data_IF_676294223926
#
_entry.id   IF_676294223926
#
_cell.length_a   1.000
_cell.length_b   1.000
_cell.length_c   1.000
_cell.angle_alpha   90.00
_cell.angle_beta   90.00
_cell.angle_gamma   90.00
#
_symmetry.space_group_name_H-M   'P 1'
#
loop_
_entity.id
_entity.type
_entity.pdbx_description
1 polymer ?
#
# COMPACT_ATOMS: atom_id res chain seq x y z
N UNK A 1 -0.63 -15.73 -12.65
CA UNK A 1 -0.62 -14.29 -12.75
C UNK A 1 -2.06 -13.61 -13.61
N UNK A 2 -2.27 -12.87 -13.20
CA UNK A 2 -3.51 -12.06 -14.29
C UNK A 2 -3.84 -11.58 -15.63
N UNK A 3 -4.27 -11.87 -16.12
CA UNK A 3 -4.16 -11.37 -17.80
C UNK A 3 -4.75 -10.28 -17.84
N UNK A 4 -5.08 -9.08 -16.74
CA UNK A 4 -5.73 -7.87 -16.98
C UNK A 4 -4.24 -6.78 -16.60
N UNK A 5 -4.31 -5.96 -16.71
CA UNK A 5 -3.03 -4.59 -16.45
C UNK A 5 -4.22 -3.61 -15.98
N UNK A 6 -4.23 -2.61 -15.32
CA UNK A 6 -4.82 -1.72 -14.78
C UNK A 6 -4.19 -0.41 -14.80
N UNK A 7 -3.69 0.49 -15.72
CA UNK A 7 -3.17 2.22 -15.78
C UNK A 7 -4.25 3.17 -14.95
N UNK A 8 -3.54 3.69 -14.42
CA UNK A 8 -3.81 5.30 -14.29
C UNK A 8 -3.32 5.99 -14.95
N UNK A 9 -3.49 7.41 -15.94
CA UNK A 9 -2.91 8.39 -16.38
C UNK A 9 -2.67 9.48 -15.65
N UNK A 10 -2.21 10.69 -16.21
CA UNK A 10 -1.79 12.01 -15.53
C UNK A 10 -2.89 12.54 -15.85
N UNK A 11 -3.98 12.60 -16.93
CA UNK A 11 -5.12 13.44 -17.22
C UNK A 11 -5.82 12.59 -16.44
N UNK A 12 -5.76 11.81 -15.64
CA UNK A 12 -7.04 11.25 -14.52
C UNK A 12 -7.88 9.75 -15.30
N UNK A 13 -7.57 9.70 -16.90
CA UNK A 13 -8.12 8.52 -17.75
C UNK A 13 -7.49 7.04 -16.74
N UNK A 14 -8.04 5.95 -16.18
CA UNK A 14 -8.54 4.57 -15.77
C UNK A 14 -8.06 3.62 -16.70
N UNK A 15 -7.49 2.80 -17.14
CA UNK A 15 -7.46 2.03 -18.63
C UNK A 15 -7.92 0.66 -17.55
N UNK A 16 -8.33 -0.33 -18.44
CA UNK A 16 -7.78 -1.76 -18.21
C UNK A 16 -7.19 -2.06 -19.37
N UNK A 17 -6.49 -2.92 -19.43
CA UNK A 17 -6.06 -3.85 -20.90
C UNK A 17 -5.92 -5.02 -20.71
N UNK A 18 -6.52 -5.99 -21.49
CA UNK A 18 -6.37 -7.80 -21.20
C UNK A 18 -5.33 -8.31 -21.99
N UNK A 19 -4.38 -8.95 -21.80
CA UNK A 19 -3.21 -9.36 -22.93
C UNK A 19 -4.06 -10.82 -23.38
N UNK A 20 -3.83 -10.68 -25.12
CA UNK A 20 -4.47 -11.73 -25.77
C UNK A 20 -3.52 -12.63 -25.89
N UNK A 21 -3.81 -13.53 -25.06
CA UNK A 21 -2.63 -15.15 -25.48
C UNK A 21 -2.42 -15.14 -27.42
N UNK A 22 -1.47 -15.22 -27.46
CA UNK A 22 -1.34 -16.01 -28.91
C UNK A 22 -1.09 -17.56 -28.67
N UNK A 23 -1.76 -18.05 -27.98
CA UNK A 23 -2.47 -19.59 -27.81
C UNK A 23 -1.65 -20.29 -28.99
N UNK A 24 -1.44 -19.77 -30.34
CA UNK A 24 -1.26 -20.78 -31.71
C UNK A 24 0.15 -20.18 -32.92
N UNK A 25 0.70 -18.97 -32.02
CA UNK A 25 1.14 -17.72 -33.25
C UNK A 25 2.76 -17.45 -32.41
N UNK A 26 3.48 -17.49 -33.70
CA UNK A 26 4.96 -16.43 -33.51
C UNK A 26 4.51 -15.36 -33.05
N UNK A 27 3.69 -14.99 -32.53
CA UNK A 27 4.02 -13.24 -32.60
C UNK A 27 3.52 -12.77 -31.11
N UNK A 28 4.50 -11.74 -30.65
CA UNK A 28 4.24 -11.72 -29.17
C UNK A 28 3.11 -11.35 -28.74
N UNK A 29 2.76 -11.13 -27.34
CA UNK A 29 2.15 -10.84 -26.87
C UNK A 29 1.35 -9.55 -26.78
N UNK A 30 -0.01 -9.39 -27.28
CA UNK A 30 -0.60 -7.82 -27.53
C UNK A 30 -1.69 -8.01 -26.39
N UNK A 31 -1.96 -6.49 -26.20
CA UNK A 31 -2.57 -5.97 -24.86
C UNK A 31 -3.98 -5.12 -25.76
N UNK A 32 -5.12 -5.65 -25.37
CA UNK A 32 -6.06 -4.70 -25.85
C UNK A 32 -6.89 -4.23 -24.76
N UNK A 33 -7.32 -2.62 -25.44
CA UNK A 33 -8.18 -2.33 -24.26
C UNK A 33 -9.29 -2.24 -23.92
N UNK A 34 -10.06 -3.00 -22.88
CA UNK A 34 -11.60 -3.39 -22.47
C UNK A 34 -12.16 -1.84 -22.25
N UNK A 35 -11.16 -1.40 -21.20
CA UNK A 35 -12.49 -0.45 -20.04
C UNK A 35 -11.52 0.66 -20.50
N UNK A 36 -12.43 2.02 -20.23
CA UNK A 36 -11.50 3.57 -20.24
C UNK A 36 -12.43 4.38 -19.08
N UNK A 37 -12.41 4.59 -17.66
CA UNK A 37 -12.95 5.62 -17.13
C UNK A 37 -12.50 6.82 -16.90
N UNK A 38 -12.78 7.92 -16.83
CA UNK A 38 -12.03 8.97 -16.46
C UNK A 38 -12.80 9.36 -15.16
N UNK A 39 -11.24 9.94 -14.13
CA UNK A 39 -12.09 10.26 -13.00
C UNK A 39 -12.67 12.21 -12.99
N UNK A 40 -13.23 12.24 -11.88
CA UNK A 40 -13.64 13.87 -12.01
C UNK A 40 -12.51 14.62 -11.78
N UNK A 41 -12.15 15.66 -12.54
CA UNK A 41 -11.61 17.17 -12.62
C UNK A 41 -9.98 16.34 -12.99
N UNK A 42 -10.04 15.46 -13.80
CA UNK A 42 -8.85 14.84 -14.63
C UNK A 42 -7.64 15.55 -13.90
N UNK A 43 -7.57 14.50 -12.88
CA UNK A 43 -6.33 15.05 -11.87
C UNK A 43 -5.32 13.43 -12.03
N UNK A 44 -3.74 13.69 -11.90
CA UNK A 44 -3.37 12.55 -11.88
C UNK A 44 -3.45 11.52 -11.06
N UNK A 45 -3.43 10.15 -11.77
CA UNK A 45 -3.78 8.81 -10.95
C UNK A 45 -2.22 8.36 -10.38
N UNK A 46 -2.52 9.22 -8.84
CA UNK A 46 -1.05 8.16 -7.85
C UNK A 46 -0.96 7.13 -7.32
N UNK A 47 -2.01 6.45 -7.36
CA UNK A 47 -2.16 4.90 -6.82
C UNK A 47 -3.30 4.28 -7.54
N UNK A 48 -3.74 3.39 -7.83
CA UNK A 48 -4.71 2.01 -8.41
C UNK A 48 -4.30 0.57 -7.21
N UNK A 49 -5.48 0.33 -6.25
CA UNK A 49 -5.15 -0.65 -5.42
C UNK A 49 -6.68 -1.92 -6.06
N UNK A 50 -6.15 -3.02 -6.27
CA UNK A 50 -7.30 -3.84 -6.47
C UNK A 50 -7.62 -4.47 -5.12
N UNK A 51 -8.65 -4.82 -4.97
CA UNK A 51 -9.31 -5.51 -3.69
C UNK A 51 -10.50 -6.19 -4.11
N UNK A 52 -10.24 -7.72 -5.11
CA UNK A 52 -11.01 -8.25 -5.70
C UNK A 52 -11.70 -9.29 -4.55
N UNK A 53 -11.34 -9.56 -3.33
CA UNK A 53 -12.19 -10.06 -2.14
C UNK A 53 -13.44 -9.66 -1.92
N UNK A 54 -13.27 -7.82 -2.01
CA UNK A 54 -14.64 -7.24 -1.98
C UNK A 54 -15.46 -6.53 -3.18
N UNK A 55 -14.33 -7.25 -4.03
CA UNK A 55 -15.19 -6.57 -5.32
C UNK A 55 -14.69 -5.29 -5.70
N UNK A 56 -14.02 -4.47 -5.56
CA UNK A 56 -13.51 -3.10 -5.45
C UNK A 56 -12.41 -2.81 -6.21
N UNK A 57 -12.23 -1.81 -7.13
CA UNK A 57 -10.69 -1.04 -7.10
C UNK A 57 -10.69 0.56 -6.26
N UNK A 58 -9.61 0.83 -6.18
CA UNK A 58 -9.69 1.65 -4.75
C UNK A 58 -8.32 2.89 -6.08
N UNK A 59 -9.10 4.47 -6.19
CA UNK A 59 -7.87 4.89 -6.90
C UNK A 59 -8.05 6.31 -5.95
N UNK A 60 -6.74 6.50 -5.84
CA UNK A 60 -6.49 7.96 -4.82
C UNK A 60 -5.39 8.82 -6.12
N UNK A 61 -6.47 9.83 -6.44
CA UNK A 61 -6.18 10.85 -7.27
C UNK A 61 -6.63 12.17 -6.40
N UNK A 62 -5.67 13.39 -6.50
CA UNK A 62 -6.06 14.79 -6.30
C UNK A 62 -6.83 14.90 -4.58
N UNK A 63 -5.85 13.75 -3.59
CA UNK A 63 -6.25 13.93 -2.01
C UNK A 63 -7.57 13.29 -2.36
N UNK A 64 -8.17 12.55 -2.98
CA UNK A 64 -9.23 11.75 -3.23
C UNK A 64 -9.01 10.22 -2.96
N UNK A 65 -9.81 9.40 -2.39
CA UNK A 65 -9.75 8.23 -2.50
C UNK A 65 -11.37 7.32 -3.12
N UNK A 66 -11.35 7.21 -4.61
CA UNK A 66 -12.49 6.84 -5.38
C UNK A 66 -12.32 5.34 -5.47
N UNK A 67 -13.99 4.93 -5.26
CA UNK A 67 -14.20 3.64 -5.50
C UNK A 67 -15.10 2.95 -6.86
N UNK A 68 -14.50 1.66 -7.29
CA UNK A 68 -14.86 1.54 -8.52
C UNK A 68 -15.18 0.18 -8.24
N UNK A 69 -15.91 -0.82 -9.28
CA UNK A 69 -16.19 -2.15 -9.11
C UNK A 69 -15.32 -2.89 -9.56
N UNK A 70 -14.69 -3.70 -9.26
CA UNK A 70 -13.85 -4.87 -9.96
C UNK A 70 -14.80 -6.04 -10.58
N UNK A 71 -13.91 -6.44 -11.41
CA UNK A 71 -12.83 -5.99 -12.58
C UNK A 71 -13.42 -4.63 -13.56
N UNK A 72 -14.71 -4.33 -13.67
CA UNK A 72 -15.30 -3.64 -14.32
C UNK A 72 -15.42 -2.16 -14.40
N UNK A 73 -14.83 -1.56 -13.22
CA UNK A 73 -14.37 -0.33 -13.70
C UNK A 73 -15.49 1.02 -13.51
N UNK A 74 -16.57 -0.02 -12.74
CA UNK A 74 -17.76 1.11 -13.09
C UNK A 74 -18.17 1.84 -11.45
N UNK A 75 -18.11 2.80 -11.37
CA UNK A 75 -18.29 3.77 -10.10
C UNK A 75 -19.10 3.39 -9.46
N UNK A 76 -18.97 3.21 -7.92
CA UNK A 76 -19.84 2.46 -7.21
C UNK A 76 -20.69 3.81 -6.38
N UNK A 77 -22.14 4.06 -6.62
CA UNK A 77 -22.83 4.89 -6.56
C UNK A 77 -22.85 5.16 -4.62
N UNK A 78 -23.21 4.53 -4.40
CA UNK A 78 -23.46 4.20 -2.25
C UNK A 78 -22.03 4.07 -1.99
N UNK A 79 -20.94 4.68 -2.78
CA UNK A 79 -19.77 5.17 -2.07
C UNK A 79 -19.58 6.56 -2.30
N UNK A 80 -19.25 7.71 -1.82
CA UNK A 80 -18.56 8.75 -1.91
C UNK A 80 -17.07 8.55 -1.91
N UNK A 81 -16.61 9.17 -2.67
CA UNK A 81 -14.57 9.26 -2.65
C UNK A 81 -14.67 10.05 -1.37
N UNK A 82 -13.38 9.57 -0.40
CA UNK A 82 -13.48 10.32 0.91
C UNK A 82 -12.13 11.24 0.13
N UNK A 83 -12.60 12.77 0.66
CA UNK A 83 -11.23 13.84 0.35
C UNK A 83 -10.56 13.81 1.52
N UNK A 84 -9.73 14.90 0.96
CA UNK A 84 -8.73 15.29 2.15
C UNK A 84 -7.73 14.66 2.57
N UNK A 85 -7.42 13.49 1.87
CA UNK A 85 -7.01 11.88 2.26
C UNK A 85 -5.42 12.37 1.73
N UNK A 86 -4.46 12.37 2.14
CA UNK A 86 -3.04 12.48 2.29
C UNK A 86 -2.33 11.23 1.83
N UNK A 87 -2.58 10.19 2.09
CA UNK A 87 -2.33 8.92 1.88
C UNK A 87 -3.00 8.27 2.90
N UNK A 88 -2.98 6.77 1.94
CA UNK A 88 -4.02 5.41 2.59
C UNK A 88 -3.29 4.32 2.48
N UNK A 89 -3.68 3.33 3.24
CA UNK A 89 -2.94 1.67 3.75
C UNK A 89 -4.61 1.22 3.89
N UNK A 90 -4.37 0.12 3.35
CA UNK A 90 -4.95 -1.48 3.56
C UNK A 90 -4.75 -2.31 3.69
N UNK A 91 -5.33 -3.01 4.26
CA UNK A 91 -4.52 -3.89 5.68
C UNK A 91 -4.31 -4.94 4.65
N UNK A 92 -2.49 -5.38 4.52
CA UNK A 92 -1.65 -6.49 3.52
C UNK A 92 -2.12 -7.82 4.50
N UNK A 93 -2.60 -8.07 5.47
CA UNK A 93 -2.60 -9.36 6.00
C UNK A 93 -4.18 -9.92 5.01
N UNK A 94 -5.45 -8.92 4.94
CA UNK A 94 -6.04 -8.99 4.50
C UNK A 94 -6.42 -9.05 2.87
N UNK A 95 -5.57 -8.24 2.48
CA UNK A 95 -5.16 -8.62 0.62
C UNK A 95 -4.26 -9.85 0.35
N UNK A 96 -3.63 -10.63 1.34
CA UNK A 96 -3.34 -11.69 1.22
C UNK A 96 -3.57 -12.90 0.95
N UNK A 97 -4.78 -12.87 1.67
CA UNK A 97 -5.99 -14.41 2.04
C UNK A 97 -6.33 -14.76 0.34
N UNK A 98 -5.81 -16.27 0.13
CA UNK A 98 -5.78 -16.87 -1.12
C UNK A 98 -7.78 -16.97 -0.88
N UNK A 99 -8.07 -17.58 -2.20
CA UNK A 99 -9.69 -17.72 -1.98
C UNK A 99 -10.24 -18.75 -1.25
N UNK A 100 -9.20 -19.94 -1.04
CA UNK A 100 -9.33 -21.40 -0.41
C UNK A 100 -9.32 -20.60 1.17
N UNK A 101 -8.57 -19.81 1.82
CA UNK A 101 -8.51 -19.25 3.27
C UNK A 101 -9.80 -18.36 3.52
N UNK A 102 -10.62 -17.75 2.81
CA UNK A 102 -11.46 -16.86 2.74
C UNK A 102 -12.79 -18.06 3.31
N UNK A 103 -13.44 -17.09 4.49
CA UNK A 103 -14.49 -17.56 5.33
C UNK A 103 -15.59 -17.14 4.93
N UNK A 104 -17.02 -17.86 4.65
CA UNK A 104 -17.80 -17.56 3.75
C UNK A 104 -18.26 -16.18 3.02
N UNK A 105 -18.23 -15.94 1.96
CA UNK A 105 -18.36 -14.46 1.16
C UNK A 105 -18.85 -13.39 1.84
N UNK A 106 -19.93 -13.80 2.45
CA UNK A 106 -20.88 -12.84 3.46
C UNK A 106 -19.66 -11.84 4.67
N UNK A 107 -18.79 -12.63 4.60
CA UNK A 107 -17.94 -11.77 5.67
C UNK A 107 -17.04 -10.85 5.23
N UNK A 108 -16.51 -10.90 4.03
CA UNK A 108 -15.44 -10.77 3.44
C UNK A 108 -15.09 -8.57 3.61
N UNK A 109 -14.40 -8.41 4.32
CA UNK A 109 -13.84 -7.17 4.59
C UNK A 109 -12.54 -6.74 4.79
N UNK A 110 -11.98 -5.72 4.42
CA UNK A 110 -10.98 -5.15 4.78
C UNK A 110 -10.74 -4.22 5.39
N UNK A 111 -9.37 -3.52 6.35
CA UNK A 111 -9.54 -2.76 6.35
C UNK A 111 -8.93 -1.73 6.08
N UNK A 112 -9.11 -0.36 5.79
CA UNK A 112 -8.96 0.99 5.37
C UNK A 112 -8.17 2.27 6.11
N UNK A 113 -7.46 2.31 5.96
CA UNK A 113 -7.08 3.75 6.77
C UNK A 113 -6.71 5.29 5.47
N UNK A 114 -7.39 5.74 5.75
CA UNK A 114 -7.71 7.21 5.36
C UNK A 114 -6.07 8.49 6.12
N UNK A 115 -5.54 8.24 6.04
CA UNK A 115 -4.64 9.38 6.57
C UNK A 115 -4.89 10.60 6.45
N UNK A 116 -5.25 11.77 7.19
CA UNK A 116 -5.45 13.33 6.65
C UNK A 116 -4.90 13.82 7.69
N UNK A 117 -4.20 15.57 7.44
CA UNK A 117 -3.69 16.08 8.18
C UNK A 117 -3.31 16.30 9.73
N UNK A 118 -4.07 15.54 10.04
CA UNK A 118 -4.47 15.81 11.35
C UNK A 118 -4.96 14.56 12.18
N UNK A 119 -5.32 13.89 11.24
CA UNK A 119 -6.09 12.19 11.87
C UNK A 119 -5.96 11.16 10.95
N UNK A 120 -6.36 9.75 11.40
CA UNK A 120 -6.24 8.68 10.77
C UNK A 120 -7.69 8.35 11.03
N UNK A 121 -8.25 8.19 9.44
CA UNK A 121 -10.06 7.59 9.69
C UNK A 121 -9.87 6.29 9.19
N UNK A 122 -10.33 5.78 10.41
CA UNK A 122 -10.53 4.13 9.84
C UNK A 122 -11.86 3.90 9.52
N UNK A 123 -11.61 3.08 8.09
CA UNK A 123 -12.78 2.45 7.85
C UNK A 123 -13.08 0.66 7.24
N UNK A 124 -14.39 0.26 7.41
CA UNK A 124 -14.39 -1.07 6.79
C UNK A 124 -14.76 -1.13 5.83
N UNK A 125 -14.12 -1.72 4.71
CA UNK A 125 -14.49 -1.84 3.31
C UNK A 125 -15.71 -3.33 3.00
N UNK A 126 -16.75 -3.73 2.75
CA UNK A 126 -17.26 -4.69 2.44
C UNK A 126 -18.12 -4.34 0.91
N UNK A 127 -18.24 -5.33 0.09
CA UNK A 127 -19.32 -5.25 -1.19
C UNK A 127 -20.60 -5.04 -0.20
N UNK A 128 -21.20 -3.71 -0.67
CA UNK A 128 -20.64 -2.46 -1.21
C UNK A 128 -20.50 -0.79 -0.65
N UNK A 129 -19.66 -1.59 0.31
CA UNK A 129 -20.26 -0.28 1.88
C UNK A 129 -18.56 0.27 2.54
N UNK A 130 -18.50 1.29 2.80
CA UNK A 130 -17.72 1.90 3.02
C UNK A 130 -18.60 2.13 4.42
N UNK A 131 -17.87 1.48 5.36
CA UNK A 131 -17.87 2.27 7.25
C UNK A 131 -17.30 2.61 7.74
N UNK A 132 -17.47 3.75 8.08
CA UNK A 132 -16.24 4.89 9.01
C UNK A 132 -16.43 3.88 10.54
N UNK A 133 -15.50 3.78 11.32
CA UNK A 133 -15.08 2.91 12.51
C UNK A 133 -15.09 3.61 13.58
N UNK A 134 -13.55 4.28 13.04
CA UNK A 134 -13.09 5.53 14.37
C UNK A 134 -12.14 6.32 13.56
N UNK A 135 -11.60 7.74 14.12
CA UNK A 135 -10.68 8.49 13.90
C UNK A 135 -9.65 8.33 15.23
N UNK A 136 -8.49 8.02 15.01
CA UNK A 136 -6.87 8.42 15.96
C UNK A 136 -6.42 9.39 15.69
N UNK A 137 -6.49 10.66 16.50
CA UNK A 137 -5.86 11.75 16.27
C UNK A 137 -4.20 11.52 16.00
N UNK A 138 -3.56 11.89 15.02
CA UNK A 138 -2.16 11.58 14.43
C UNK A 138 -1.91 13.43 14.13
N UNK A 139 -1.64 14.02 15.33
CA UNK A 139 -0.83 15.61 14.53
C UNK A 139 0.27 15.54 13.61
N UNK A 140 0.44 16.04 12.72
CA UNK A 140 1.28 16.54 11.90
C UNK A 140 1.03 15.40 10.47
N UNK A 141 0.37 14.58 10.16
CA UNK A 141 -0.11 13.64 9.42
C UNK A 141 1.14 12.87 9.16
N UNK A 142 0.56 11.92 8.39
CA UNK A 142 1.36 10.91 7.98
C UNK A 142 1.86 10.55 6.25
N UNK A 143 2.56 10.38 5.68
CA UNK A 143 2.73 9.51 4.81
C UNK A 143 3.16 7.97 4.60
N UNK A 144 3.56 7.51 2.95
CA UNK A 144 4.05 6.09 3.32
C UNK A 144 2.96 5.22 3.88
N UNK A 145 2.10 5.05 4.24
CA UNK A 145 1.43 3.98 5.28
C UNK A 145 1.74 2.66 4.92
N UNK A 146 1.69 1.46 5.82
CA UNK A 146 1.68 0.88 5.36
C UNK A 146 1.11 -0.38 6.10
N UNK A 147 -0.49 -0.98 6.37
CA UNK A 147 -1.25 -1.54 7.63
C UNK A 147 -0.95 -2.81 7.55
N UNK A 148 -0.77 -3.62 8.63
CA UNK A 148 -0.89 -4.82 8.50
C UNK A 148 -1.05 -5.28 9.85
N UNK A 149 -2.81 -6.35 9.74
CA UNK A 149 -3.37 -6.47 10.85
C UNK A 149 -3.98 -5.13 11.36
N UNK A 150 -3.30 -5.03 13.10
CA UNK A 150 -3.58 -3.69 13.71
C UNK A 150 -2.56 -2.81 14.02
N UNK A 151 -1.69 -2.86 13.13
CA UNK A 151 0.03 -2.37 13.17
C UNK A 151 0.00 -1.41 11.71
N UNK A 152 -0.17 -0.40 11.49
CA UNK A 152 0.12 0.77 10.75
C UNK A 152 1.40 1.56 11.22
N UNK A 153 2.35 1.42 10.20
CA UNK A 153 3.80 2.02 10.22
C UNK A 153 3.73 3.28 9.18
N UNK A 154 3.75 4.40 9.42
CA UNK A 154 3.60 5.61 8.49
C UNK A 154 5.08 6.22 9.27
N UNK A 155 5.03 7.31 8.40
CA UNK A 155 6.24 8.54 8.26
C UNK A 155 5.30 9.96 8.29
N UNK A 156 5.78 10.41 9.35
CA UNK A 156 5.41 12.27 9.77
C UNK A 156 6.61 12.91 8.83
N UNK A 157 6.66 14.26 8.96
CA UNK A 157 8.02 14.85 8.60
C UNK A 157 9.42 14.64 9.00
N UNK A 158 9.58 14.41 10.12
CA UNK A 158 10.93 13.82 10.66
C UNK A 158 11.17 12.19 11.53
N UNK A 159 9.83 11.22 11.45
CA UNK A 159 10.29 10.64 12.09
C UNK A 159 9.04 9.18 11.44
N UNK A 160 9.99 8.07 11.09
CA UNK A 160 8.68 6.60 11.64
C UNK A 160 8.40 6.51 12.35
N UNK A 161 6.48 6.32 12.19
CA UNK A 161 5.86 5.95 13.56
C UNK A 161 5.52 4.74 13.32
N UNK A 162 4.80 4.02 14.71
CA UNK A 162 3.77 3.02 14.82
C UNK A 162 2.32 3.20 15.42
N UNK A 163 1.68 3.45 14.59
CA UNK A 163 0.32 3.27 15.27
C UNK A 163 -0.23 2.33 15.40
N UNK A 164 -0.63 1.80 16.55
CA UNK A 164 -1.53 0.35 16.99
C UNK A 164 -3.31 1.02 16.98
N UNK A 165 -3.82 0.10 16.20
CA UNK A 165 -4.86 1.15 15.11
C UNK A 165 -6.05 0.77 16.84
N UNK A 166 -5.85 -0.24 17.32
CA UNK A 166 -6.79 -0.89 18.48
C UNK A 166 -6.72 0.21 19.45
N UNK A 167 -5.42 0.13 20.32
CA UNK A 167 -5.11 0.99 21.67
C UNK A 167 -5.01 2.26 20.81
N UNK A 168 -5.34 2.87 19.65
CA UNK A 168 -4.95 4.15 19.27
C UNK A 168 -3.57 4.85 19.75
N UNK A 169 -2.31 4.20 20.09
CA UNK A 169 -1.33 5.48 20.52
C UNK A 169 -0.61 4.65 19.38
N UNK A 170 0.12 5.94 19.03
CA UNK A 170 1.14 6.59 18.37
C UNK A 170 2.59 6.21 19.10
N UNK A 171 3.37 6.03 18.55
CA UNK A 171 5.01 5.55 19.04
C UNK A 171 5.98 6.22 17.87
N UNK A 172 6.60 7.16 18.09
CA UNK A 172 7.82 7.94 17.23
C UNK A 172 8.84 6.32 17.59
N UNK A 173 9.17 6.08 16.27
CA UNK A 173 10.68 4.82 16.46
C UNK A 173 11.49 5.40 15.88
N UNK A 174 11.93 5.65 14.39
CA UNK A 174 13.17 6.44 14.28
C UNK A 174 13.23 7.52 13.14
N UNK A 175 14.12 8.45 13.25
CA UNK A 175 13.90 9.48 12.53
C UNK A 175 14.57 8.72 10.83
N UNK A 176 13.95 9.61 9.80
CA UNK A 176 13.88 9.83 8.48
C UNK A 176 15.65 9.68 8.07
N UNK A 177 15.92 10.96 8.81
CA UNK A 177 17.40 11.09 8.64
C UNK A 177 18.25 11.34 9.98
N UNK A 178 19.50 10.55 9.84
CA UNK A 178 20.04 10.40 11.00
C UNK A 178 21.46 11.95 10.84
N UNK A 179 21.28 12.12 9.39
CA UNK A 179 22.06 13.31 9.15
C UNK A 179 21.60 14.70 9.38
N UNK A 180 22.95 15.42 9.67
CA UNK A 180 22.36 16.84 9.65
C UNK A 180 22.70 17.85 8.20
N UNK A 181 22.79 17.13 7.44
CA UNK A 181 22.29 17.29 6.24
C UNK A 181 21.00 17.91 6.00
N UNK A 182 21.17 19.28 4.80
CA UNK A 182 19.37 19.27 4.56
C UNK A 182 18.81 18.48 3.44
N UNK A 183 19.79 17.14 3.07
CA UNK A 183 18.50 15.89 1.92
C UNK A 183 17.20 15.35 2.78
N UNK A 184 16.70 15.87 1.94
CA UNK A 184 15.62 15.81 1.95
C UNK A 184 15.29 13.73 1.30
N UNK A 185 14.95 13.00 2.20
CA UNK A 185 14.83 11.43 1.76
C UNK A 185 13.51 11.35 2.05
N UNK A 186 13.13 10.35 0.66
CA UNK A 186 11.73 9.61 0.96
C UNK A 186 11.40 8.48 1.62
N UNK A 187 10.38 8.41 2.82
CA UNK A 187 10.24 7.45 3.76
C UNK A 187 9.61 6.26 2.45
N UNK A 188 10.80 4.72 3.29
CA UNK A 188 11.02 3.51 2.88
C UNK A 188 9.99 2.82 4.10
N UNK A 189 8.82 2.09 3.40
CA UNK A 189 8.43 1.04 4.45
C UNK A 189 7.93 -0.15 3.70
N UNK A 190 8.59 -1.22 4.23
CA UNK A 190 8.44 -2.43 3.39
C UNK A 190 8.03 -3.34 4.47
N UNK A 191 6.55 -4.12 4.46
CA UNK A 191 6.02 -5.22 5.14
C UNK A 191 6.67 -6.40 4.83
N UNK A 192 7.35 -6.99 5.59
CA UNK A 192 8.46 -8.68 6.00
C UNK A 192 7.56 -9.64 6.11
N UNK A 193 6.46 -9.37 7.26
CA UNK A 193 5.69 -10.60 7.70
C UNK A 193 4.61 -10.06 8.81
N UNK A 194 3.95 -11.23 9.19
CA UNK A 194 2.85 -10.62 10.04
C UNK A 194 2.80 -9.27 10.96
N UNK A 195 3.61 -9.29 11.66
CA UNK A 195 4.11 -8.03 12.52
C UNK A 195 5.71 -7.51 11.94
N UNK A 196 6.27 -7.37 11.15
CA UNK A 196 7.42 -6.91 10.55
C UNK A 196 7.56 -5.95 9.69
N UNK A 197 7.91 -5.07 9.87
CA UNK A 197 8.24 -4.12 8.46
C UNK A 197 9.80 -3.66 8.58
N UNK A 198 10.39 -3.52 7.38
CA UNK A 198 11.76 -2.98 7.02
C UNK A 198 11.51 -1.56 7.03
N UNK A 199 11.92 -0.96 7.54
CA UNK A 199 12.21 0.99 7.85
C UNK A 199 13.64 1.15 7.11
N UNK A 200 13.87 2.39 6.21
CA UNK A 200 14.93 2.85 5.97
C UNK A 200 15.02 4.02 6.52
N UNK A 201 16.44 4.29 7.29
CA UNK A 201 16.72 5.65 7.82
C UNK A 201 18.12 6.54 6.84
N UNK A 202 18.50 7.49 6.50
CA UNK A 202 19.52 7.98 5.87
C UNK A 202 20.82 8.42 7.14
N UNK A 203 21.54 7.87 6.64
CA UNK A 203 22.82 8.32 7.54
C UNK A 203 23.50 9.43 6.89
N UNK A 204 23.62 10.04 5.90
CA UNK A 204 24.47 11.00 5.11
C UNK A 204 25.45 10.68 4.13
N UNK A 205 25.86 9.07 4.56
CA UNK A 205 26.65 8.62 3.21
C UNK A 205 26.14 7.44 2.65
N UNK A 206 24.92 7.09 2.99
CA UNK A 206 24.05 5.29 2.63
C UNK A 206 22.77 5.58 3.50
N UNK A 207 22.53 4.49 3.43
CA UNK A 207 20.93 3.98 4.15
C UNK A 207 21.28 2.87 4.81
N UNK A 208 20.53 2.89 6.27
CA UNK A 208 20.68 1.70 6.82
C UNK A 208 19.06 1.44 6.96
N UNK A 209 18.69 0.18 6.44
CA UNK A 209 17.67 -0.99 6.81
C UNK A 209 17.61 -1.20 8.16
N UNK A 210 16.45 -1.18 9.21
CA UNK A 210 16.23 -1.90 10.71
C UNK A 210 14.76 -1.83 10.58
N UNK A 211 14.83 -3.78 10.71
CA UNK A 211 13.70 -4.66 10.80
C UNK A 211 13.16 -4.45 12.45
N UNK A 212 12.02 -3.84 12.58
CA UNK A 212 11.04 -3.07 13.53
C UNK A 212 10.01 -4.33 13.31
N UNK A 213 9.22 -4.72 14.62
CA UNK A 213 8.17 -5.30 14.84
C UNK A 213 7.17 -4.29 14.72
N UNK A 214 5.74 -4.57 14.79
CA UNK A 214 4.49 -3.64 15.05
C UNK A 214 4.13 -2.88 16.19
N UNK A 215 5.33 -3.47 17.37
CA UNK A 215 5.42 -2.35 18.26
C UNK A 215 6.19 -1.49 18.25
N UNK A 216 7.24 -1.58 17.47
CA UNK A 216 8.23 -1.01 17.19
C UNK A 216 9.72 -0.78 17.69
N UNK A 217 9.55 -2.21 18.11
CA UNK A 217 10.80 -2.77 18.88
C UNK A 217 11.78 -3.42 18.19
N UNK A 218 12.90 -3.25 17.84
CA UNK A 218 13.74 -4.02 16.72
C UNK A 218 13.49 -5.33 16.91
N UNK A 219 13.40 -6.11 15.68
CA UNK A 219 13.48 -7.39 15.27
C UNK A 219 14.83 -8.26 16.35
N UNK A 220 14.82 -9.04 16.87
CA UNK A 220 16.13 -9.70 17.60
C UNK A 220 16.81 -10.69 16.41
N UNK A 221 18.03 -11.00 15.96
CA UNK A 221 18.29 -11.49 15.29
C UNK A 221 18.16 -11.03 13.80
N UNK A 222 18.20 -10.02 13.42
CA UNK A 222 18.00 -9.66 12.41
C UNK A 222 19.34 -8.53 11.77
N UNK A 223 19.76 -8.74 10.76
CA UNK A 223 20.72 -8.02 10.52
C UNK A 223 20.79 -6.43 10.00
N UNK A 224 21.57 -5.40 10.61
CA UNK A 224 20.98 -4.31 9.88
C UNK A 224 21.46 -4.57 8.45
N UNK A 225 20.73 -3.72 7.42
CA UNK A 225 20.73 -3.41 5.67
C UNK A 225 21.46 -2.34 5.87
N UNK A 226 22.65 -2.03 5.03
CA UNK A 226 23.32 -0.91 4.60
C UNK A 226 23.14 -0.74 3.19
N UNK A 227 23.11 0.08 2.38
CA UNK A 227 23.45 0.77 1.35
C UNK A 227 23.68 1.89 1.14
N UNK A 228 25.54 1.96 -0.06
CA UNK A 228 26.03 3.07 -0.34
C UNK A 228 25.09 4.54 -0.63
N UNK A 229 23.80 4.09 -0.53
CA UNK A 229 22.95 5.10 -1.44
C UNK A 229 21.43 5.16 -0.84
N UNK A 230 20.44 5.84 -0.98
CA UNK A 230 19.06 5.97 0.20
C UNK A 230 18.57 4.91 -1.67
N UNK A 231 17.63 3.89 -1.02
CA UNK A 231 16.80 3.22 -1.99
C UNK A 231 15.86 3.92 -2.40
N UNK A 232 15.33 3.90 -4.20
CA UNK A 232 14.21 4.28 -4.53
C UNK A 232 13.09 3.17 -4.46
N UNK A 233 13.25 2.09 -3.84
CA UNK A 233 12.05 1.00 -3.17
C UNK A 233 13.02 -0.16 -3.21
N UNK A 234 11.92 -1.03 -2.33
CA UNK A 234 12.29 -2.10 -1.40
C UNK A 234 10.99 -2.84 -1.47
N UNK A 235 11.51 -4.38 -2.11
CA UNK A 235 9.88 -5.17 -2.89
C UNK A 235 10.43 -6.50 -1.86
N UNK A 236 9.84 -7.67 -1.28
CA UNK A 236 10.15 -8.50 -1.04
C UNK A 236 9.43 -9.19 -1.68
N UNK A 237 10.39 -10.65 -2.64
CA UNK A 237 9.77 -11.21 -3.29
C UNK A 237 9.85 -13.03 -2.82
N UNK A 238 8.93 -14.01 -2.50
CA UNK A 238 9.02 -15.45 -2.40
C UNK A 238 8.97 -16.48 -3.76
N UNK A 239 10.25 -16.70 -3.58
CA UNK A 239 10.76 -17.78 -4.34
C UNK A 239 10.25 -19.39 -3.98
N UNK A 240 9.29 -19.94 -4.60
CA UNK A 240 9.33 -21.08 -4.16
C UNK A 240 9.30 -22.05 -4.91
N UNK A 241 10.97 -22.53 -4.31
CA UNK A 241 11.31 -23.96 -4.92
C UNK A 241 10.38 -25.12 -4.89
N UNK A 242 10.86 -26.15 -5.46
CA UNK A 242 10.05 -27.49 -4.79
C UNK A 242 10.69 -27.87 -3.31
N UNK A 243 11.84 -27.61 -2.91
CA UNK A 243 12.13 -28.08 -1.67
C UNK A 243 12.98 -26.59 -0.70
N UNK A 244 12.28 -25.34 -1.38
CA UNK A 244 13.08 -24.44 -0.19
C UNK A 244 12.52 -23.22 -0.45
N UNK A 245 11.64 -22.62 -0.02
CA UNK A 245 11.20 -20.90 0.64
C UNK A 245 12.30 -20.08 0.52
N UNK A 246 13.13 -19.49 -0.26
CA UNK A 246 13.66 -18.01 -0.32
C UNK A 246 12.83 -16.39 -0.14
N UNK A 247 13.29 -16.10 0.43
CA UNK A 247 12.13 -15.05 0.65
C UNK A 247 13.48 -13.84 0.57
N UNK A 248 13.26 -13.39 -0.56
CA UNK A 248 14.03 -12.00 -1.12
C UNK A 248 13.69 -10.65 -1.54
N UNK A 249 14.91 -10.33 -1.16
CA UNK A 249 14.47 -8.46 -1.22
C UNK A 249 15.33 -8.03 -2.31
N UNK A 250 14.13 -7.21 -3.36
CA UNK A 250 14.94 -6.98 -4.76
C UNK A 250 14.92 -5.08 -4.01
N UNK A 251 15.74 -4.49 -4.85
CA UNK A 251 15.94 -3.05 -4.39
C UNK A 251 16.21 -2.75 -5.28
N UNK A 252 15.68 -1.03 -5.45
CA UNK A 252 16.07 -0.02 -6.98
C UNK A 252 16.43 0.75 -6.37
N UNK A 253 17.66 0.98 -6.53
CA UNK A 253 18.85 2.15 -6.16
C UNK A 253 18.68 3.20 -7.08
#
# INVERSE_FOLDING_TARGET
>A
IGSDIYVGCSNGALLRYFCVDALNSSEPESYQLLMSQSLPFERPIDQIILVPSVEHVLVFSGQQIHFFSYPNLEPIEDIKPLRNVVSFALDEAQLRKSPSERRSPQQEFIRLCAIKRNSINVYVLTAPRLQFRKEIQFPNGGTNPRLINQHLCLSDQANYNIVDIETQMATPILPLSQASDSLKVDPSITIISDNEFLILSWTGTGSMGIFISGNGDPMPGRPLMQWPSHPVSVCTYTVSSRNAFLNLILILL
#
